data_IF_879324001054
#
_entry.id   IF_879324001054
#
_cell.length_a   1.000
_cell.length_b   1.000
_cell.length_c   1.000
_cell.angle_alpha   90.00
_cell.angle_beta   90.00
_cell.angle_gamma   90.00
#
_symmetry.space_group_name_H-M   'P 1'
#
loop_
_entity.id
_entity.type
_entity.pdbx_description
1 polymer ?
#
# COMPACT_ATOMS: atom_id res chain seq x y z
N UNK A 1 1.21 27.88 -13.61
CA UNK A 1 -0.43 27.33 -12.92
C UNK A 1 0.39 27.50 -11.16
N UNK A 2 1.29 26.81 -11.04
CA UNK A 2 1.49 26.22 -9.45
C UNK A 2 1.52 27.37 -8.86
N UNK A 3 1.81 28.78 -9.20
CA UNK A 3 1.87 29.87 -8.26
C UNK A 3 0.79 30.36 -7.97
N UNK A 4 -0.54 30.25 -8.75
CA UNK A 4 -2.00 31.06 -8.57
C UNK A 4 -2.21 29.79 -7.53
N UNK A 5 -2.11 27.95 -7.69
CA UNK A 5 -2.72 27.67 -6.48
C UNK A 5 -2.10 27.36 -5.56
N UNK A 6 -0.60 28.02 -5.46
CA UNK A 6 -0.16 28.31 -3.90
C UNK A 6 -0.77 29.28 -3.48
N UNK A 7 -1.28 30.41 -3.87
CA UNK A 7 -1.87 31.47 -3.66
C UNK A 7 -2.88 31.20 -3.40
N UNK A 8 -4.26 30.71 -3.96
CA UNK A 8 -5.17 29.39 -3.59
C UNK A 8 -5.21 29.10 -1.85
N UNK A 9 -4.44 28.38 -1.85
CA UNK A 9 -3.86 26.89 -1.16
C UNK A 9 -3.86 28.29 0.46
N UNK A 10 -2.91 29.04 0.39
CA UNK A 10 -2.55 30.08 1.52
C UNK A 10 -3.81 31.27 1.79
N UNK A 11 -4.88 31.42 1.16
CA UNK A 11 -6.17 32.01 1.17
C UNK A 11 -7.43 31.07 1.86
N UNK A 12 -6.81 29.51 2.19
CA UNK A 12 -7.75 28.58 2.93
C UNK A 12 -8.87 27.96 2.03
N UNK A 13 -8.81 28.34 0.71
CA UNK A 13 -9.44 27.72 -0.40
C UNK A 13 -8.60 26.41 -1.07
N UNK A 14 -9.39 25.02 -1.38
CA UNK A 14 -9.54 24.16 -2.09
C UNK A 14 -8.72 24.25 -3.49
N UNK A 15 -8.56 23.52 -3.91
CA UNK A 15 -7.92 23.54 -5.11
C UNK A 15 -9.15 22.27 -6.03
N UNK A 16 -9.65 22.71 -6.46
CA UNK A 16 -10.86 21.40 -8.06
C UNK A 16 -9.37 20.31 -8.44
N UNK A 17 -10.18 19.58 -8.18
CA UNK A 17 -9.27 18.38 -8.95
C UNK A 17 -8.32 18.18 -10.09
N UNK A 18 -8.84 18.81 -11.41
CA UNK A 18 -8.09 19.36 -12.57
C UNK A 18 -7.20 20.10 -11.90
N UNK A 19 -7.31 21.34 -11.17
CA UNK A 19 -5.90 22.68 -10.96
C UNK A 19 -5.26 21.43 -9.86
N UNK A 20 -5.36 20.54 -9.05
CA UNK A 20 -4.44 19.76 -8.25
C UNK A 20 -3.71 18.72 -9.55
N UNK A 21 -4.72 17.75 -10.29
CA UNK A 21 -3.82 17.13 -11.29
C UNK A 21 -2.57 18.03 -12.41
N UNK A 22 -3.16 18.82 -12.93
CA UNK A 22 -2.01 19.99 -13.24
C UNK A 22 -1.09 20.38 -12.48
N UNK A 23 -0.85 21.25 -11.55
CA UNK A 23 -0.31 21.26 -10.67
C UNK A 23 0.92 20.19 -10.29
N UNK A 24 0.35 18.91 -10.23
CA UNK A 24 1.29 18.08 -9.75
C UNK A 24 1.93 17.18 -11.41
N UNK A 25 1.45 17.50 -12.21
CA UNK A 25 1.60 17.61 -13.71
C UNK A 25 2.65 18.04 -13.78
N UNK A 26 2.54 19.59 -14.03
CA UNK A 26 4.25 20.59 -13.93
C UNK A 26 5.29 20.23 -12.92
N UNK A 27 5.01 19.57 -11.39
CA UNK A 27 5.94 19.04 -10.99
C UNK A 27 6.68 18.04 -11.34
N UNK A 28 5.74 16.44 -11.59
CA UNK A 28 6.17 15.14 -12.35
C UNK A 28 7.17 16.06 -13.58
N UNK A 29 7.13 16.98 -14.42
CA UNK A 29 7.11 17.13 -15.66
C UNK A 29 8.34 17.85 -15.31
N UNK A 30 8.95 18.35 -14.01
CA UNK A 30 10.13 18.55 -13.84
C UNK A 30 10.08 20.77 -13.69
N UNK A 31 8.49 21.08 -14.09
CA UNK A 31 8.40 22.10 -14.79
C UNK A 31 8.79 22.89 -13.14
N UNK A 32 8.27 22.93 -12.21
CA UNK A 32 8.30 23.47 -11.34
C UNK A 32 9.76 23.75 -10.33
N UNK A 33 10.20 24.73 -9.99
CA UNK A 33 11.12 25.04 -9.06
C UNK A 33 11.21 24.02 -7.54
N UNK A 34 11.85 23.81 -7.28
CA UNK A 34 12.22 23.78 -5.79
C UNK A 34 11.46 24.12 -4.69
N UNK A 35 11.41 25.88 -4.80
CA UNK A 35 11.14 26.76 -4.17
C UNK A 35 9.20 26.63 -4.17
N UNK A 36 8.65 26.50 -5.27
CA UNK A 36 7.36 26.23 -5.57
C UNK A 36 6.98 24.88 -5.53
N UNK A 37 7.87 23.81 -5.97
CA UNK A 37 7.31 22.39 -4.81
C UNK A 37 7.36 22.50 -3.43
N UNK A 38 8.25 23.50 -2.89
CA UNK A 38 8.05 23.50 -1.14
C UNK A 38 6.96 23.83 -0.44
N UNK A 39 7.00 24.96 -1.57
CA UNK A 39 5.61 26.25 -1.36
C UNK A 39 4.39 25.46 -1.64
N UNK A 40 4.18 24.69 -2.74
CA UNK A 40 2.74 23.94 -3.01
C UNK A 40 2.69 23.06 -1.99
N UNK A 41 3.60 22.22 -1.39
CA UNK A 41 3.41 20.88 -0.39
C UNK A 41 2.97 21.51 0.94
N UNK A 42 3.73 22.66 1.56
CA UNK A 42 3.52 22.99 2.85
C UNK A 42 2.23 23.98 2.65
N UNK A 43 1.97 24.61 1.85
CA UNK A 43 0.57 25.43 1.88
C UNK A 43 -0.83 24.39 1.69
N UNK A 44 -0.32 22.94 1.13
CA UNK A 44 -1.50 22.25 0.64
C UNK A 44 -1.92 20.95 2.15
N UNK A 45 -0.53 21.06 2.43
CA UNK A 45 -0.28 20.08 4.16
C UNK A 45 -0.99 21.11 5.09
N UNK A 46 -0.78 22.85 5.27
CA UNK A 46 -1.34 23.85 6.25
C UNK A 46 -2.57 23.90 6.23
N UNK A 47 -3.18 23.78 4.60
CA UNK A 47 -4.99 23.89 4.80
C UNK A 47 -5.25 22.28 5.43
N UNK A 48 -5.19 21.36 4.85
CA UNK A 48 -5.47 19.86 5.01
C UNK A 48 -5.57 19.22 3.35
N UNK A 49 -5.64 18.72 3.31
CA UNK A 49 -5.36 18.16 2.13
C UNK A 49 -7.48 17.34 1.66
N UNK A 50 -7.89 17.58 0.40
CA UNK A 50 -9.11 17.23 0.36
C UNK A 50 -9.10 15.87 -0.39
N UNK A 51 -10.03 15.51 -0.72
CA UNK A 51 -10.25 14.19 -1.21
C UNK A 51 -10.14 14.11 -3.04
N UNK A 52 -10.87 15.46 -3.49
CA UNK A 52 -10.48 15.79 -5.07
C UNK A 52 -9.16 16.44 -5.10
N UNK A 53 -8.14 16.64 -4.32
CA UNK A 53 -7.06 17.41 -4.67
C UNK A 53 -5.77 16.16 -4.23
N UNK A 54 -6.12 15.09 -3.56
CA UNK A 54 -5.60 13.67 -3.47
C UNK A 54 -5.77 13.29 -4.54
N UNK A 55 -7.00 12.78 -5.18
CA UNK A 55 -7.18 12.12 -6.35
C UNK A 55 -6.59 12.79 -7.84
N UNK A 56 -7.01 14.30 -8.15
CA UNK A 56 -6.11 14.85 -8.88
C UNK A 56 -4.43 15.02 -8.81
N UNK A 57 -4.26 14.45 -7.71
CA UNK A 57 -2.54 14.16 -7.56
C UNK A 57 -1.77 13.18 -8.26
N UNK A 58 -2.90 12.08 -7.80
CA UNK A 58 -2.61 10.68 -7.69
C UNK A 58 -3.21 9.69 -9.06
N UNK A 59 -3.59 10.90 -9.98
CA UNK A 59 -3.99 10.39 -11.39
C UNK A 59 -2.57 11.32 -12.29
N UNK A 60 -2.36 12.54 -11.71
CA UNK A 60 -1.13 12.80 -12.35
C UNK A 60 0.31 12.47 -12.34
N UNK A 61 0.43 11.40 -11.21
CA UNK A 61 1.56 10.68 -11.02
C UNK A 61 1.43 9.38 -11.88
N UNK A 62 -0.19 8.91 -12.27
CA UNK A 62 -0.35 7.62 -12.86
C UNK A 62 -0.10 7.38 -14.46
N UNK A 63 -0.31 8.96 -14.98
CA UNK A 63 0.03 9.10 -16.11
C UNK A 63 1.58 9.49 -16.57
N UNK A 64 2.42 9.06 -14.97
CA UNK A 64 4.24 9.62 -15.49
C UNK A 64 5.05 8.25 -14.82
N UNK A 65 3.98 6.98 -14.27
CA UNK A 65 4.41 5.78 -14.20
C UNK A 65 4.88 5.04 -15.21
N UNK A 66 6.36 4.41 -14.85
CA UNK A 66 6.55 3.17 -16.24
C UNK A 66 5.46 1.96 -15.53
N UNK A 67 4.20 1.91 -16.87
CA UNK A 67 3.56 0.58 -16.13
C UNK A 67 4.09 -0.63 -16.30
N UNK A 68 2.93 -1.73 -15.39
CA UNK A 68 3.58 -3.06 -15.73
C UNK A 68 1.70 -2.98 -16.33
N UNK A 69 1.30 -4.29 -16.86
CA UNK A 69 0.49 -4.54 -18.05
C UNK A 69 0.13 -5.78 -17.75
N UNK A 70 -0.07 -6.47 -16.61
CA UNK A 70 -1.11 -7.78 -16.34
C UNK A 70 -1.88 -8.00 -17.27
N UNK A 71 -2.52 -9.45 -17.68
CA UNK A 71 -3.63 -9.55 -18.29
C UNK A 71 -5.07 -10.33 -17.67
N UNK A 72 -4.32 -10.23 -16.00
CA UNK A 72 -5.57 -10.58 -14.93
C UNK A 72 -6.12 -9.09 -14.61
N UNK A 73 -7.50 -8.91 -14.84
CA UNK A 73 -8.14 -7.06 -14.15
C UNK A 73 -8.22 -7.43 -12.71
N UNK A 74 -8.83 -8.51 -11.90
CA UNK A 74 -8.66 -8.83 -10.65
C UNK A 74 -7.66 -8.03 -9.74
N UNK A 75 -6.81 -7.14 -10.41
CA UNK A 75 -5.57 -6.57 -9.77
C UNK A 75 -5.93 -5.96 -8.68
N UNK A 76 -4.68 -6.00 -7.43
CA UNK A 76 -5.23 -5.76 -5.84
C UNK A 76 -3.64 -5.24 -5.39
N UNK A 77 -3.88 -4.31 -4.77
CA UNK A 77 -2.71 -4.21 -3.58
C UNK A 77 -2.94 -4.38 -2.29
N UNK A 78 -1.96 -4.48 -1.79
CA UNK A 78 -1.83 -4.79 0.12
C UNK A 78 -0.97 -3.91 0.32
N UNK A 79 -1.43 -2.72 1.15
CA UNK A 79 -0.11 -1.78 1.38
C UNK A 79 -0.31 -0.86 1.72
N UNK A 80 0.56 -0.02 2.68
CA UNK A 80 0.60 0.93 4.06
C UNK A 80 1.07 2.37 3.48
N UNK A 81 0.83 3.27 4.31
CA UNK A 81 1.36 4.76 3.71
C UNK A 81 2.77 4.59 4.58
N UNK A 82 3.19 3.67 5.22
CA UNK A 82 4.00 4.10 6.03
C UNK A 82 3.81 4.96 7.04
N UNK A 83 4.97 5.09 7.79
CA UNK A 83 5.57 6.19 8.91
C UNK A 83 4.02 7.05 9.94
N UNK A 84 3.85 5.31 10.27
CA UNK A 84 3.17 5.06 11.59
C UNK A 84 3.84 5.21 12.95
N UNK A 85 5.10 5.58 12.62
CA UNK A 85 6.05 4.86 13.96
C UNK A 85 5.94 3.57 14.52
N UNK A 86 5.05 2.51 14.56
CA UNK A 86 4.85 1.37 15.18
C UNK A 86 6.04 0.38 15.19
N UNK A 87 7.40 0.30 14.01
CA UNK A 87 8.10 -0.40 13.74
C UNK A 87 7.51 -2.10 13.72
N UNK A 88 6.40 -1.91 13.13
CA UNK A 88 5.95 -3.61 13.00
C UNK A 88 7.03 -4.19 11.73
N UNK A 89 7.14 -5.73 12.10
CA UNK A 89 7.51 -6.31 10.82
C UNK A 89 6.82 -5.77 9.61
N UNK A 90 7.65 -6.79 9.05
CA UNK A 90 6.55 -6.47 7.39
C UNK A 90 5.45 -7.35 7.18
N UNK A 91 4.30 -6.70 7.85
CA UNK A 91 2.66 -7.70 8.06
C UNK A 91 2.16 -7.41 6.27
N UNK A 92 1.92 -6.68 5.73
CA UNK A 92 1.31 -6.53 4.17
C UNK A 92 2.07 -7.20 3.30
N UNK A 93 3.47 -6.99 2.68
CA UNK A 93 4.22 -8.14 2.29
C UNK A 93 4.21 -9.25 2.62
N UNK A 94 4.11 -9.72 3.54
CA UNK A 94 3.94 -11.50 3.79
C UNK A 94 2.12 -11.57 3.70
N UNK A 95 1.33 -10.99 3.82
CA UNK A 95 0.23 -10.99 3.88
C UNK A 95 -0.05 -11.14 2.25
N UNK A 96 0.77 -10.12 1.55
CA UNK A 96 0.54 -10.28 -0.03
C UNK A 96 0.83 -11.44 -0.38
N UNK A 97 1.97 -12.22 0.08
CA UNK A 97 1.96 -13.34 -0.52
C UNK A 97 1.09 -14.53 -0.13
N UNK A 98 0.50 -14.49 0.94
CA UNK A 98 -0.52 -15.47 1.30
C UNK A 98 -1.57 -15.26 0.31
N UNK A 99 -2.06 -13.90 0.55
CA UNK A 99 -3.29 -13.87 -0.99
C UNK A 99 -3.37 -14.27 -2.11
N UNK A 100 -1.85 -13.95 -2.86
CA UNK A 100 -1.35 -14.34 -3.39
C UNK A 100 -1.59 -16.16 -4.17
N UNK A 101 -1.16 -16.55 -2.75
CA UNK A 101 -1.25 -18.08 -2.48
C UNK A 101 -2.71 -18.73 -2.54
N UNK A 102 -3.51 -17.37 -1.99
CA UNK A 102 -5.15 -17.96 -2.43
C UNK A 102 -5.66 -17.53 -3.20
N UNK A 103 -4.68 -17.36 -4.62
CA UNK A 103 -5.57 -16.59 -5.66
C UNK A 103 -5.78 -15.19 -6.30
N UNK A 104 -5.80 -14.42 -5.29
CA UNK A 104 -5.50 -13.03 -5.53
C UNK A 104 -4.17 -13.10 -6.37
N UNK A 105 -4.73 -12.00 -7.56
CA UNK A 105 -3.23 -10.90 -8.35
C UNK A 105 -3.51 -9.90 -7.40
N UNK A 106 -2.10 -10.17 -6.88
CA UNK A 106 -1.02 -9.54 -5.98
C UNK A 106 -0.17 -8.33 -6.91
N UNK A 107 -0.29 -7.24 -7.07
CA UNK A 107 0.75 -6.08 -8.02
C UNK A 107 0.79 -5.55 -6.36
N UNK A 108 2.00 -5.97 -5.97
CA UNK A 108 2.88 -5.32 -4.25
C UNK A 108 3.57 -3.55 -5.12
N UNK A 109 2.77 -2.65 -4.78
CA UNK A 109 3.98 -1.21 -5.03
C UNK A 109 4.44 -1.55 -3.30
N UNK A 110 5.86 -0.65 -3.94
CA UNK A 110 6.85 -1.07 -2.45
C UNK A 110 7.87 -0.70 -2.73
N UNK A 111 8.81 0.14 -1.67
CA UNK A 111 9.91 0.86 -1.09
C UNK A 111 11.07 -0.02 -0.42
N UNK A 112 12.01 0.56 -0.63
CA UNK A 112 12.79 0.58 0.83
C UNK A 112 12.45 1.26 2.09
N UNK A 113 13.31 1.22 3.41
CA UNK A 113 12.66 1.70 4.70
C UNK A 113 13.25 3.00 4.38
N UNK A 114 12.15 3.89 4.95
CA UNK A 114 12.73 5.40 4.96
C UNK A 114 12.67 5.63 6.55
N UNK A 115 11.34 5.18 7.20
CA UNK A 115 11.70 5.81 8.68
C UNK A 115 11.04 4.78 9.44
N UNK A 116 11.09 2.97 8.53
CA UNK A 116 11.16 1.64 9.81
C UNK A 116 12.38 1.14 9.79
N UNK A 117 12.70 -0.11 10.00
CA UNK A 117 13.72 -0.87 10.48
C UNK A 117 13.79 -1.87 9.02
N UNK A 118 12.82 -2.18 8.17
CA UNK A 118 12.65 -2.36 7.45
C UNK A 118 11.74 -2.25 6.18
N UNK A 119 12.00 -2.11 5.32
CA UNK A 119 10.81 -2.39 4.13
C UNK A 119 10.45 -2.93 3.21
N UNK A 120 9.78 -2.81 2.24
CA UNK A 120 9.15 -3.99 1.55
C UNK A 120 10.19 -4.60 0.81
N UNK A 121 10.91 -3.71 -0.05
CA UNK A 121 11.81 -4.24 -0.91
C UNK A 121 12.61 -4.84 0.11
N UNK A 122 13.31 -4.27 1.11
CA UNK A 122 14.77 -4.97 2.23
C UNK A 122 14.03 -6.09 2.71
N UNK A 123 12.92 -6.60 2.95
CA UNK A 123 12.47 -8.17 3.26
C UNK A 123 12.36 -8.99 1.92
N UNK A 124 11.72 -8.21 1.14
CA UNK A 124 11.75 -9.52 -0.31
C UNK A 124 13.47 -9.72 -0.46
N UNK A 125 14.05 -8.73 -0.57
CA UNK A 125 15.74 -9.06 -1.17
C UNK A 125 16.29 -9.99 -0.03
N UNK A 126 16.56 -9.74 1.53
CA UNK A 126 16.41 -10.95 2.29
C UNK A 126 15.70 -11.99 2.07
N UNK A 127 14.56 -12.12 1.65
CA UNK A 127 13.20 -13.42 0.99
C UNK A 127 14.38 -14.11 -0.41
N UNK A 128 15.18 -13.42 -0.41
CA UNK A 128 15.95 -13.89 -1.75
C UNK A 128 15.40 -13.37 -3.44
N UNK A 129 14.37 -12.33 -3.11
CA UNK A 129 14.25 -11.48 -4.67
C UNK A 129 15.11 -10.77 -5.06
N UNK A 130 15.15 -10.82 -6.69
CA UNK A 130 15.63 -10.29 -7.27
C UNK A 130 14.54 -8.69 -7.78
N UNK A 131 14.88 -7.59 -6.94
CA UNK A 131 13.85 -6.36 -7.33
C UNK A 131 13.88 -5.92 -8.65
N UNK A 132 15.21 -5.72 -9.23
CA UNK A 132 14.88 -5.02 -10.33
C UNK A 132 14.48 -5.60 -11.58
N UNK A 133 13.42 -5.66 -12.12
CA UNK A 133 12.77 -6.32 -12.98
C UNK A 133 12.02 -5.78 -14.13
N UNK A 134 12.46 -6.28 -15.39
CA UNK A 134 11.60 -5.37 -16.57
C UNK A 134 10.00 -5.54 -16.37
N UNK A 135 9.21 -4.32 -16.61
CA UNK A 135 7.74 -4.28 -16.15
C UNK A 135 6.62 -5.27 -17.34
N UNK A 136 7.44 -6.26 -18.68
CA UNK A 136 6.72 -7.36 -18.78
C UNK A 136 7.26 -9.09 -18.00
N UNK A 137 8.43 -8.65 -16.86
CA UNK A 137 8.52 -10.02 -16.30
C UNK A 137 7.73 -9.96 -14.91
N UNK A 138 7.27 -8.54 -14.72
CA UNK A 138 6.33 -8.17 -13.20
C UNK A 138 4.76 -8.65 -13.72
N UNK A 139 4.85 -8.58 -14.99
CA UNK A 139 3.45 -8.73 -15.24
C UNK A 139 3.34 -10.50 -15.57
N UNK A 140 4.25 -10.89 -16.22
CA UNK A 140 4.18 -12.56 -16.27
C UNK A 140 4.44 -13.35 -14.77
N UNK A 141 4.34 -12.70 -14.12
CA UNK A 141 4.94 -13.22 -12.39
C UNK A 141 3.27 -13.29 -11.86
N UNK A 142 2.42 -11.42 -11.86
CA UNK A 142 1.19 -11.18 -11.24
C UNK A 142 0.46 -12.65 -12.03
N UNK A 143 0.30 -12.42 -13.54
CA UNK A 143 -0.51 -13.39 -14.46
C UNK A 143 -0.63 -14.78 -14.29
N UNK A 144 0.52 -15.48 -13.88
CA UNK A 144 0.92 -16.94 -13.76
C UNK A 144 1.30 -17.36 -11.72
N UNK A 145 1.82 -16.66 -11.49
CA UNK A 145 2.12 -17.13 -9.52
C UNK A 145 1.26 -16.12 -8.79
N UNK A 146 0.21 -15.04 -9.57
CA UNK A 146 -0.75 -14.19 -8.41
C UNK A 146 0.47 -13.11 -8.26
N UNK A 147 1.58 -13.08 -7.99
CA UNK A 147 2.03 -11.92 -7.33
C UNK A 147 3.33 -11.21 -8.51
N UNK A 148 3.20 -9.86 -8.10
CA UNK A 148 4.51 -9.09 -8.79
C UNK A 148 4.80 -7.71 -7.80
N UNK A 149 6.21 -7.73 -7.55
CA UNK A 149 6.59 -6.52 -7.20
C UNK A 149 7.22 -5.39 -7.94
N UNK A 150 6.84 -4.40 -7.60
CA UNK A 150 6.91 -3.17 -8.30
C UNK A 150 7.89 -2.16 -7.26
N UNK A 151 9.13 -2.10 -7.39
CA UNK A 151 10.06 -1.29 -7.00
C UNK A 151 10.13 0.23 -7.35
N UNK A 152 9.38 1.23 -6.19
CA UNK A 152 8.84 2.44 -6.59
C UNK A 152 10.07 3.01 -7.29
N UNK A 153 11.31 3.08 -7.22
CA UNK A 153 12.16 4.25 -7.73
C UNK A 153 12.50 3.75 -9.15
N UNK A 154 11.82 2.62 -9.56
CA UNK A 154 12.02 2.38 -10.77
C UNK A 154 10.62 2.52 -11.75
N UNK A 155 9.68 2.36 -11.28
CA UNK A 155 8.17 2.71 -11.85
C UNK A 155 7.87 4.15 -11.58
N UNK A 156 8.83 5.15 -10.81
CA UNK A 156 8.10 6.69 -10.48
C UNK A 156 9.48 7.53 -11.03
N UNK A 157 10.29 7.19 -11.93
CA UNK A 157 11.02 7.29 -12.43
C UNK A 157 11.08 9.76 -12.39
N UNK A 158 9.87 10.05 -12.25
CA UNK A 158 9.50 11.45 -12.29
C UNK A 158 9.54 12.08 -10.79
N UNK A 159 9.63 11.47 -9.80
CA UNK A 159 9.68 11.37 -8.01
C UNK A 159 11.06 12.17 -7.93
N UNK A 160 12.35 12.03 -8.63
CA UNK A 160 13.47 12.54 -9.00
C UNK A 160 13.76 13.98 -8.73
N UNK A 161 12.18 14.98 -9.35
CA UNK A 161 11.71 16.33 -8.89
C UNK A 161 11.27 16.43 -7.41
N UNK A 162 10.61 16.00 -6.76
CA UNK A 162 10.06 16.21 -6.01
C UNK A 162 10.89 15.43 -4.34
N UNK A 163 11.58 14.24 -4.86
CA UNK A 163 11.98 13.81 -3.64
C UNK A 163 13.20 14.47 -2.98
N UNK A 164 14.00 15.52 -3.58
CA UNK A 164 14.76 16.29 -2.79
C UNK A 164 14.40 17.03 -2.41
N UNK A 165 13.32 17.99 -2.70
CA UNK A 165 12.43 18.86 -1.77
C UNK A 165 11.91 18.33 -0.66
N UNK A 166 11.07 17.10 -0.56
CA UNK A 166 10.44 16.52 0.33
C UNK A 166 11.58 15.85 1.63
N UNK A 167 12.69 15.33 1.25
CA UNK A 167 13.87 15.12 1.64
C UNK A 167 14.56 16.39 3.16
N UNK A 168 14.15 17.17 2.30
CA UNK A 168 15.06 18.96 2.94
C UNK A 168 13.53 19.19 3.75
N UNK A 169 11.83 18.91 3.55
CA UNK A 169 11.28 19.53 4.10
C UNK A 169 10.81 18.82 5.45
N UNK A 170 11.26 17.61 5.69
CA UNK A 170 11.78 17.01 6.66
C UNK A 170 10.14 16.51 7.64
N UNK A 171 9.03 16.84 6.55
CA UNK A 171 7.90 16.43 7.13
C UNK A 171 7.17 15.63 6.12
N UNK A 172 5.49 15.40 7.06
CA UNK A 172 4.50 14.92 5.70
C UNK A 172 4.10 15.12 4.92
N UNK A 173 3.85 15.34 3.54
CA UNK A 173 3.19 16.08 2.91
C UNK A 173 1.78 15.02 2.19
N UNK A 174 1.24 15.32 1.49
CA UNK A 174 0.00 14.59 0.09
C UNK A 174 1.00 13.13 0.24
N UNK A 175 2.59 13.47 -0.68
CA UNK A 175 3.07 12.09 -1.18
C UNK A 175 3.21 11.00 -0.20
N UNK A 176 2.71 11.81 1.03
CA UNK A 176 2.50 10.21 2.42
C UNK A 176 1.51 9.20 1.93
N UNK A 177 0.46 9.79 1.25
CA UNK A 177 -0.38 9.36 0.70
C UNK A 177 -1.03 9.10 -0.47
N UNK A 178 -0.09 9.21 -0.79
CA UNK A 178 -0.15 9.34 -3.07
C UNK A 178 0.57 7.88 -3.19
N UNK A 179 1.46 7.38 -2.36
CA UNK A 179 2.35 5.90 -3.03
C UNK A 179 0.93 4.82 -2.64
N UNK A 180 -0.03 4.25 -2.29
CA UNK A 180 -1.00 3.85 -2.28
C UNK A 180 -1.86 4.13 -3.47
N UNK A 181 -2.15 5.43 -3.90
CA UNK A 181 -3.02 5.64 -4.95
C UNK A 181 -2.32 5.43 -6.25
N UNK A 182 -1.36 4.98 -6.22
CA UNK A 182 -0.52 5.30 -7.74
C UNK A 182 0.45 4.26 -8.22
N UNK A 183 -0.35 2.82 -7.79
CA UNK A 183 0.23 1.45 -8.11
C UNK A 183 0.39 1.58 -9.88
N UNK A 184 1.65 0.95 -10.23
CA UNK A 184 2.01 0.97 -11.53
C UNK A 184 1.24 0.00 -12.38
N UNK A 185 0.52 -1.02 -11.59
CA UNK A 185 -0.47 -2.49 -12.61
C UNK A 185 -1.81 -1.52 -12.58
N UNK A 186 -2.21 -0.38 -11.71
CA UNK A 186 -3.34 0.52 -12.42
C UNK A 186 -4.36 -0.55 -11.32
N UNK A 187 -3.86 -1.33 -10.17
CA UNK A 187 -4.54 -1.82 -9.24
C UNK A 187 -5.56 -0.53 -8.69
N UNK A 188 -7.04 -1.23 -8.65
CA UNK A 188 -8.14 -0.81 -8.28
C UNK A 188 -8.88 -1.07 -7.27
N UNK A 189 -8.14 -2.02 -6.53
CA UNK A 189 -8.54 -2.67 -5.34
C UNK A 189 -7.57 -3.41 -4.50
N UNK A 190 -7.90 -3.11 -3.05
CA UNK A 190 -6.66 -3.56 -2.09
C UNK A 190 -7.00 -3.31 -0.87
N UNK A 191 -6.10 -3.58 0.35
CA UNK A 191 -5.96 -2.63 1.47
C UNK A 191 -4.66 -1.70 1.22
N UNK A 192 -5.63 -0.66 2.14
CA UNK A 192 -4.76 0.66 2.02
C UNK A 192 -4.77 1.19 3.50
N UNK A 193 -3.40 0.84 4.38
CA UNK A 193 -3.59 1.19 5.34
C UNK A 193 -2.75 2.43 5.67
N UNK A 194 -3.09 3.76 6.85
CA UNK A 194 -3.02 5.14 6.49
C UNK A 194 -2.82 4.98 7.92
N UNK A 195 -1.41 5.85 8.31
CA UNK A 195 -1.05 6.19 9.97
C UNK A 195 -1.91 6.80 10.70
N UNK A 196 -3.50 7.83 10.54
CA UNK A 196 -4.28 8.34 11.11
C UNK A 196 -5.60 8.08 10.82
N UNK A 197 -6.30 8.21 11.35
CA UNK A 197 -7.74 8.19 11.31
C UNK A 197 -8.91 9.57 10.52
N UNK A 198 -8.15 10.59 10.56
CA UNK A 198 -8.69 11.52 10.25
C UNK A 198 -8.50 11.59 8.27
N UNK A 199 -7.07 11.01 8.12
CA UNK A 199 -6.60 10.95 6.82
C UNK A 199 -6.95 9.49 6.31
N UNK A 200 -7.37 8.75 7.39
CA UNK A 200 -8.15 7.43 6.55
C UNK A 200 -8.97 7.58 5.63
N UNK A 201 -10.57 8.44 6.43
CA UNK A 201 -11.41 8.88 6.03
C UNK A 201 -11.13 9.91 4.40
N UNK A 202 -10.32 10.67 4.27
CA UNK A 202 -9.79 11.44 3.37
C UNK A 202 -9.63 10.71 2.00
N UNK A 203 -8.92 9.53 2.47
CA UNK A 203 -7.73 8.43 1.24
C UNK A 203 -9.31 7.44 0.71
N UNK A 204 -9.92 7.47 2.05
CA UNK A 204 -11.45 6.46 1.32
C UNK A 204 -12.27 7.05 0.59
N UNK A 205 -12.39 8.70 0.80
CA UNK A 205 -13.09 9.39 -0.24
C UNK A 205 -12.28 10.01 -1.64
N UNK A 206 -11.04 10.04 -1.49
CA UNK A 206 -10.34 10.00 -3.01
C UNK A 206 -10.05 8.58 -3.89
N UNK A 207 -10.62 7.63 -3.02
CA UNK A 207 -10.33 5.98 -3.89
C UNK A 207 -12.12 6.15 -4.46
N UNK A 208 -12.63 6.16 -3.60
CA UNK A 208 -14.00 6.72 -4.19
C UNK A 208 -13.87 7.55 -5.53
N UNK A 209 -13.70 8.53 -5.72
CA UNK A 209 -13.37 9.36 -6.42
C UNK A 209 -13.03 8.72 -7.60
N UNK A 210 -11.70 8.37 -7.54
CA UNK A 210 -10.99 7.48 -8.09
C UNK A 210 -11.38 6.26 -8.84
N UNK A 211 -12.74 5.84 -8.57
CA UNK A 211 -13.59 4.31 -9.38
C UNK A 211 -12.57 3.43 -9.02
N UNK A 212 -12.46 3.12 -7.32
CA UNK A 212 -11.86 2.05 -6.81
C UNK A 212 -12.92 0.82 -7.03
N UNK A 213 -12.87 -0.55 -7.51
CA UNK A 213 -13.64 -1.39 -7.44
C UNK A 213 -14.00 -1.68 -6.12
N UNK A 214 -12.88 -2.05 -5.33
CA UNK A 214 -13.31 -2.43 -3.62
C UNK A 214 -11.78 -2.05 -2.76
N UNK A 215 -12.11 -1.38 -1.98
CA UNK A 215 -10.82 -1.13 -1.41
C UNK A 215 -11.58 -0.96 0.16
N UNK A 216 -10.33 -1.45 1.37
CA UNK A 216 -10.27 -1.26 2.31
C UNK A 216 -9.14 -0.26 2.71
N UNK A 217 -9.61 0.96 3.10
CA UNK A 217 -8.82 1.94 4.36
C UNK A 217 -8.77 1.96 5.03
N UNK A 218 -7.77 1.52 6.16
CA UNK A 218 -7.92 0.53 7.53
C UNK A 218 -6.55 1.77 8.47
N UNK A 219 -7.24 2.10 9.60
CA UNK A 219 -6.22 2.14 10.53
C UNK A 219 -6.04 1.47 11.73
N UNK A 220 -5.16 0.99 12.03
CA UNK A 220 -5.36 -0.58 12.91
C UNK A 220 -4.97 -0.21 14.44
N UNK A 221 -5.36 -1.05 15.35
CA UNK A 221 -5.60 -0.24 16.96
C UNK A 221 -4.18 -0.19 17.04
N UNK A 222 -3.70 0.58 18.59
CA UNK A 222 -2.88 1.77 18.38
C UNK A 222 -1.78 2.28 17.22
N UNK A 223 -2.65 2.80 16.00
CA UNK A 223 -2.23 3.86 15.39
C UNK A 223 -1.15 3.13 14.38
N UNK A 224 -1.41 1.81 13.75
CA UNK A 224 -0.49 1.09 13.05
C UNK A 224 -1.24 1.13 11.50
N UNK A 225 -0.49 1.41 10.66
CA UNK A 225 -1.19 1.57 9.03
C UNK A 225 -1.56 0.17 8.22
N UNK A 226 -2.04 -1.21 9.32
CA UNK A 226 -2.35 -2.00 8.87
C UNK A 226 -3.32 -2.73 9.63
N UNK A 227 -4.35 -3.89 9.09
CA UNK A 227 -4.96 -4.54 10.01
C UNK A 227 -4.54 -5.05 11.48
N UNK A 228 -4.82 -4.72 12.65
CA UNK A 228 -4.10 -5.31 14.07
C UNK A 228 -4.88 -6.06 14.86
N UNK A 229 -4.36 -7.45 15.15
CA UNK A 229 -4.77 -8.18 15.79
C UNK A 229 -4.87 -7.76 17.70
N UNK A 230 -4.21 -6.76 17.29
CA UNK A 230 -4.12 -6.13 18.79
C UNK A 230 -5.58 -5.30 19.57
N UNK A 231 -6.79 -5.40 18.94
CA UNK A 231 -7.87 -4.64 19.22
C UNK A 231 -8.54 -4.23 18.06
N UNK A 232 -9.87 -3.02 18.71
CA UNK A 232 -10.69 -2.63 17.20
C UNK A 232 -9.61 -1.76 16.07
N UNK A 233 -10.14 -1.96 14.60
CA UNK A 233 -9.69 -1.48 13.50
C UNK A 233 -10.66 -0.69 12.99
N UNK A 234 -10.15 0.69 12.70
CA UNK A 234 -11.03 1.61 11.65
C UNK A 234 -10.89 0.86 10.52
N UNK A 235 -12.12 1.27 9.64
CA UNK A 235 -12.07 0.60 8.55
C UNK A 235 -13.14 1.52 7.72
N UNK A 236 -12.58 2.47 6.42
CA UNK A 236 -13.70 2.41 5.66
C UNK A 236 -13.71 1.54 4.28
N UNK A 237 -14.76 0.87 4.28
CA UNK A 237 -14.55 -0.20 3.18
C UNK A 237 -15.31 0.95 1.74
N UNK A 238 -14.46 1.09 0.66
CA UNK A 238 -14.94 1.68 -0.86
C UNK A 238 -15.56 0.92 -1.96
N UNK A 239 -16.43 0.59 -2.13
CA UNK A 239 -17.06 -0.01 -3.48
C UNK A 239 -17.87 1.11 -4.05
N UNK A 240 -17.99 0.51 -5.51
CA UNK A 240 -19.05 1.52 -6.39
C UNK A 240 -19.49 2.78 -6.13
N UNK A 241 -17.91 3.17 -5.62
CA UNK A 241 -18.15 5.21 -5.51
C UNK A 241 -18.92 5.11 -4.21
N UNK A 242 -18.95 4.24 -3.01
CA UNK A 242 -19.43 4.55 -1.99
C UNK A 242 -17.71 4.14 -0.51
N UNK A 243 -18.13 5.16 0.57
CA UNK A 243 -17.84 4.74 1.79
C UNK A 243 -18.74 4.60 2.78
N UNK A 244 -18.14 3.54 3.36
CA UNK A 244 -18.93 2.85 4.47
C UNK A 244 -17.77 2.10 5.67
N UNK A 245 -18.12 3.06 6.91
CA UNK A 245 -16.91 3.32 8.26
C UNK A 245 -17.76 2.16 8.55
N UNK A 246 -17.12 1.02 9.34
CA UNK A 246 -17.03 0.22 10.01
C UNK A 246 -15.60 -0.18 11.33
N UNK A 247 -16.30 -0.30 12.37
CA UNK A 247 -15.09 -1.24 13.37
C UNK A 247 -15.52 -2.56 13.08
N UNK A 248 -13.92 -3.10 13.04
CA UNK A 248 -13.62 -4.15 13.01
C UNK A 248 -12.84 -4.47 14.35
N UNK A 249 -13.22 -5.77 15.16
CA UNK A 249 -12.79 -6.39 16.13
C UNK A 249 -12.69 -7.65 16.01
N UNK A 250 -11.24 -7.77 15.71
CA UNK A 250 -10.59 -8.89 15.72
C UNK A 250 -11.79 -10.46 16.58
N UNK A 251 -11.14 -9.89 17.77
CA UNK A 251 -11.94 -10.78 18.61
C UNK A 251 -13.51 -11.62 18.43
N UNK A 252 -14.24 -10.75 17.41
CA UNK A 252 -15.41 -11.56 16.84
C UNK A 252 -14.88 -12.27 15.71
N UNK A 253 -13.85 -12.32 14.68
CA UNK A 253 -13.38 -13.19 13.75
C UNK A 253 -12.75 -14.48 14.27
N UNK A 254 -12.61 -14.46 15.91
CA UNK A 254 -12.02 -15.70 16.90
C UNK A 254 -10.23 -15.52 16.49
N UNK A 255 -10.01 -14.04 16.73
CA UNK A 255 -8.72 -13.91 16.22
C UNK A 255 -8.49 -13.79 17.96
N UNK A 256 -7.72 -13.43 18.82
CA UNK A 256 -7.09 -13.36 20.11
C UNK A 256 -6.43 -12.11 20.12
N UNK A 257 -6.63 -11.15 21.19
CA UNK A 257 -5.95 -9.91 21.35
C UNK A 257 -4.55 -10.17 22.04
N UNK A 258 -3.64 -9.35 21.37
CA UNK A 258 -2.25 -9.31 21.42
C UNK A 258 -1.84 -8.06 22.12
N UNK A 259 -0.20 -8.48 22.62
CA UNK A 259 0.44 -7.17 23.02
C UNK A 259 1.15 -6.36 21.70
N UNK A 260 0.48 -4.95 21.53
CA UNK A 260 1.27 -4.77 19.85
C UNK A 260 2.53 -4.98 19.84
N UNK A 261 3.66 -4.91 21.12
CA UNK A 261 4.91 -4.89 21.20
C UNK A 261 5.29 -6.62 20.75
N UNK A 262 3.99 -7.40 20.53
CA UNK A 262 4.34 -9.34 19.74
C UNK A 262 4.48 -8.53 18.53
N UNK A 263 4.13 -7.68 17.92
CA UNK A 263 4.13 -7.35 16.19
C UNK A 263 5.33 -6.91 15.94
N UNK A 264 6.12 -6.59 16.82
CA UNK A 264 7.88 -5.88 16.59
C UNK A 264 8.33 -6.47 15.44
N UNK A 265 9.21 -5.82 14.73
CA UNK A 265 9.99 -6.42 13.71
C UNK A 265 11.10 -5.99 13.98
N UNK A 266 12.56 -5.98 13.34
CA UNK A 266 13.96 -5.88 13.54
C UNK A 266 14.56 -5.60 12.09
N UNK A 267 15.51 -6.28 11.65
CA UNK A 267 16.30 -6.35 10.28
C UNK A 267 15.33 -7.25 9.03
N UNK A 268 15.72 -6.37 8.05
CA UNK A 268 15.24 -7.46 6.87
C UNK A 268 15.51 -8.88 7.01
N UNK A 269 16.70 -9.52 7.84
CA UNK A 269 17.10 -10.84 8.04
C UNK A 269 15.67 -11.70 8.94
N UNK A 270 15.90 -11.13 10.10
CA UNK A 270 15.00 -11.01 11.06
C UNK A 270 13.22 -11.16 10.66
N UNK A 271 12.86 -10.21 9.96
CA UNK A 271 11.36 -9.92 9.46
C UNK A 271 11.19 -11.22 7.92
N UNK A 272 12.33 -11.30 7.11
CA UNK A 272 12.37 -12.50 6.32
C UNK A 272 12.33 -13.90 6.96
N UNK A 273 13.00 -13.93 8.32
CA UNK A 273 12.84 -15.11 8.72
C UNK A 273 11.23 -15.48 9.62
N UNK A 274 11.28 -14.55 9.98
CA UNK A 274 9.88 -14.49 10.62
C UNK A 274 8.64 -14.57 9.55
N UNK A 275 8.76 -13.89 8.28
CA UNK A 275 7.87 -13.89 6.97
C UNK A 275 7.84 -16.02 6.57
N UNK A 276 8.65 -16.32 6.64
CA UNK A 276 9.05 -18.27 6.22
C UNK A 276 8.57 -18.86 7.04
N UNK A 277 8.75 -18.67 8.40
CA UNK A 277 7.98 -19.13 9.47
C UNK A 277 6.88 -18.69 9.72
N UNK A 278 6.12 -17.49 9.62
CA UNK A 278 4.19 -17.77 9.55
C UNK A 278 3.80 -18.45 8.13
N UNK A 279 4.40 -18.23 7.59
CA UNK A 279 4.16 -19.07 5.62
C UNK A 279 4.41 -20.30 5.86
N UNK A 280 4.88 -21.06 6.31
CA UNK A 280 5.26 -22.42 7.24
C UNK A 280 4.59 -22.83 8.00
N UNK A 281 3.60 -22.10 8.87
CA UNK A 281 2.33 -22.71 9.45
C UNK A 281 2.65 -21.72 11.10
N UNK A 282 3.73 -21.51 11.28
CA UNK A 282 4.01 -21.00 12.76
C UNK A 282 2.65 -19.84 12.99
N UNK A 283 1.90 -20.37 14.51
CA UNK A 283 0.94 -19.84 15.31
C UNK A 283 1.76 -18.69 16.24
N UNK A 284 0.84 -17.66 15.99
CA UNK A 284 0.69 -16.56 17.05
C UNK A 284 0.50 -15.25 16.43
N UNK A 285 0.74 -14.16 17.27
CA UNK A 285 0.31 -12.82 16.69
C UNK A 285 0.22 -12.10 15.85
N UNK A 286 1.60 -12.39 15.34
CA UNK A 286 2.35 -12.06 13.61
C UNK A 286 1.61 -12.84 12.63
N UNK A 287 1.31 -14.07 12.85
CA UNK A 287 0.70 -14.61 11.27
C UNK A 287 -0.82 -14.08 11.64
N UNK A 288 -1.58 -14.05 12.99
CA UNK A 288 -2.57 -13.26 13.10
C UNK A 288 -2.76 -12.10 12.17
N UNK A 289 -1.89 -10.95 12.32
CA UNK A 289 -1.94 -9.97 11.89
C UNK A 289 -2.05 -9.92 10.14
N UNK A 290 -0.93 -10.97 9.81
CA UNK A 290 -0.48 -11.29 8.64
C UNK A 290 -2.18 -11.61 7.56
N UNK A 291 -2.91 -13.02 8.50
CA UNK A 291 -3.70 -13.30 7.70
C UNK A 291 -5.82 -12.19 8.06
N UNK A 292 -4.88 -11.57 8.69
CA UNK A 292 -5.81 -10.32 8.57
C UNK A 292 -5.83 -9.19 7.59
N UNK A 293 -4.44 -8.97 6.95
CA UNK A 293 -4.38 -8.43 6.23
C UNK A 293 -4.48 -8.75 5.00
N UNK A 294 -3.99 -10.05 4.89
CA UNK A 294 -4.56 -11.30 3.60
C UNK A 294 -5.83 -11.30 3.26
N UNK A 295 -6.89 -11.49 4.38
CA UNK A 295 -7.80 -11.43 4.25
C UNK A 295 -8.74 -10.22 3.49
N UNK A 296 -8.43 -9.10 4.30
CA UNK A 296 -8.75 -7.93 3.29
C UNK A 296 -8.35 -7.99 1.80
N UNK A 297 -7.28 -8.12 1.14
CA UNK A 297 -6.32 -8.59 0.15
C UNK A 297 -7.27 -9.68 -0.85
N UNK A 298 -7.87 -10.92 -0.06
CA UNK A 298 -8.38 -11.88 -0.85
C UNK A 298 -9.78 -11.46 -1.11
N UNK A 299 -10.38 -10.56 -0.24
CA UNK A 299 -12.09 -10.39 -0.39
C UNK A 299 -12.10 -9.10 -1.25
N UNK A 300 -10.76 -7.84 -1.25
CA UNK A 300 -10.43 -6.93 -2.43
C UNK A 300 -10.18 -7.51 -3.92
N UNK A 301 -9.79 -8.47 -3.86
CA UNK A 301 -9.97 -9.65 -5.30
C UNK A 301 -11.32 -9.84 -5.67
N UNK A 302 -11.78 -9.97 -4.95
CA UNK A 302 -13.35 -10.36 -5.01
C UNK A 302 -13.73 -12.27 -4.98
N UNK A 303 -12.25 -12.86 -4.37
CA UNK A 303 -12.47 -14.18 -3.77
C UNK A 303 -13.22 -14.30 -2.86
N UNK A 304 -13.54 -13.87 -2.02
CA UNK A 304 -14.39 -13.65 -0.66
C UNK A 304 -15.36 -12.74 -0.96
N UNK A 305 -16.45 -13.18 -0.31
CA UNK A 305 -17.55 -12.14 0.22
C UNK A 305 -17.17 -10.84 1.28
N UNK A 306 -16.52 -11.36 2.60
CA UNK A 306 -15.92 -10.60 2.95
C UNK A 306 -14.85 -10.55 3.95
N UNK A 307 -14.44 -10.22 5.25
CA UNK A 307 -13.02 -10.27 5.58
C UNK A 307 -13.25 -11.99 6.57
N UNK A 308 -14.44 -12.67 6.88
CA UNK A 308 -14.40 -13.51 7.53
C UNK A 308 -14.38 -14.72 6.42
N UNK A 309 -14.82 -14.95 5.42
CA UNK A 309 -14.36 -16.08 4.47
C UNK A 309 -12.96 -15.61 3.82
N UNK A 310 -12.65 -14.19 3.80
CA UNK A 310 -11.42 -13.98 3.89
C UNK A 310 -10.33 -14.95 4.52
N UNK A 311 -10.62 -14.47 5.90
CA UNK A 311 -9.51 -15.38 6.92
C UNK A 311 -9.86 -16.69 6.61
N UNK A 312 -10.76 -17.05 6.51
CA UNK A 312 -11.14 -18.27 6.60
C UNK A 312 -9.88 -19.50 5.40
N UNK A 313 -10.30 -18.85 4.26
CA UNK A 313 -9.24 -18.27 3.04
C UNK A 313 -7.49 -18.56 3.35
N UNK A 314 -7.30 -17.50 3.86
CA UNK A 314 -6.00 -17.09 4.28
C UNK A 314 -5.08 -17.83 5.15
N UNK A 315 -5.96 -18.42 6.38
CA UNK A 315 -6.09 -20.01 7.33
C UNK A 315 -5.50 -21.20 6.34
N UNK A 316 -6.23 -21.45 5.41
CA UNK A 316 -6.32 -22.51 4.67
C UNK A 316 -4.97 -22.54 3.80
N UNK A 317 -4.33 -21.42 3.33
CA UNK A 317 -3.48 -21.27 2.26
C UNK A 317 -2.34 -21.62 3.17
N UNK A 318 -1.91 -20.94 4.28
CA UNK A 318 -1.01 -21.22 4.81
C UNK A 318 -1.10 -22.60 5.85
N UNK A 319 -2.09 -23.36 6.33
CA UNK A 319 -1.72 -23.96 6.78
C UNK A 319 -1.82 -26.02 5.75
N UNK A 320 -2.56 -25.38 4.62
CA UNK A 320 -2.08 -26.60 3.52
C UNK A 320 -0.55 -26.18 3.04
N UNK A 321 0.38 -25.65 3.33
CA UNK A 321 1.74 -25.27 2.87
C UNK A 321 1.96 -24.22 1.34
N UNK A 322 0.74 -24.33 1.09
CA UNK A 322 0.35 -23.54 -0.41
C UNK A 322 1.39 -22.29 -0.53
N UNK A 323 1.08 -21.47 0.50
CA UNK A 323 1.91 -19.79 0.80
C UNK A 323 3.41 -20.10 1.01
N UNK A 324 3.47 -21.07 1.85
CA UNK A 324 5.46 -21.23 1.51
C UNK A 324 5.47 -21.71 0.08
N UNK A 325 5.40 -22.86 -0.54
CA UNK A 325 5.40 -23.51 -2.11
C UNK A 325 5.40 -22.10 -2.98
N UNK A 326 4.53 -20.89 -2.79
CA UNK A 326 4.20 -19.93 -3.48
C UNK A 326 5.47 -18.83 -3.13
N UNK A 327 5.93 -18.38 -1.75
CA UNK A 327 7.50 -17.98 -1.87
C UNK A 327 8.14 -18.22 -2.64
N UNK A 328 8.71 -20.00 -2.50
CA UNK A 328 9.50 -20.47 -3.31
C UNK A 328 9.63 -20.42 -4.57
N UNK A 329 8.42 -20.62 -5.25
CA UNK A 329 7.99 -20.13 -6.71
C UNK A 329 8.42 -19.08 -6.90
N UNK A 330 8.41 -17.99 -5.97
CA UNK A 330 8.50 -16.24 -6.46
C UNK A 330 10.06 -16.07 -6.58
N UNK A 331 10.51 -16.54 -5.74
CA UNK A 331 12.05 -16.34 -5.42
C UNK A 331 12.59 -16.78 -6.78
N UNK A 332 12.35 -18.13 -6.84
CA UNK A 332 12.80 -18.49 -8.22
C UNK A 332 12.87 -17.92 -9.37
N UNK A 333 11.07 -17.87 -9.68
CA UNK A 333 10.79 -16.81 -10.65
C UNK A 333 11.58 -15.39 -10.47
N UNK A 334 11.62 -14.86 -9.90
CA UNK A 334 12.39 -13.98 -9.45
C UNK A 334 14.08 -14.15 -10.39
N UNK A 335 14.44 -14.95 -9.74
CA UNK A 335 16.07 -14.99 -10.38
C UNK A 335 16.23 -15.96 -11.52
N UNK A 336 15.59 -15.97 -12.24
CA UNK A 336 15.56 -16.54 -13.66
C UNK A 336 15.99 -15.09 -14.66
N UNK A 337 17.06 -15.61 -15.39
CA UNK A 337 16.87 -14.10 -16.64
C UNK A 337 16.10 -14.23 -17.48
N UNK A 338 15.58 -13.19 -17.59
CA UNK A 338 14.79 -12.99 -18.94
C UNK A 338 15.41 -12.80 -20.59
#
# INVERSE_FOLDING_TARGET
>A
MIQAAIQTLLDGHDLAREEAREVMGEIMAGKATSAQIGGFLVALRAKGETADEIAGCAEAMRAHVLPVHPTRTDVVDVVGTGGDGARTFNISTTAAIVAASAGAAVAKHGNRAVSSVSGSADVLEALGFTLEQPPERIAESIDTLGFGFMFAPLHHPAMRHAAPVRRELGTRTIFNVLGPLTNPAGARAGVFGVYAPDVARTVADALAVLDSRRAFVVHGANGIDELSPAGPNLVFEVSDGTVRERVIDPAELGIEPCDPAELAGGSPEDNARTAREILAGARGPKRDAVVLNAAGGIAAAGHAADLEEGLAIALEAIDSGRAAARLEQLVAFSQESA
#
